data_IF_140358114415
#
_entry.id   IF_140358114415
#
_cell.length_a   1.000
_cell.length_b   1.000
_cell.length_c   1.000
_cell.angle_alpha   90.00
_cell.angle_beta   90.00
_cell.angle_gamma   90.00
#
_symmetry.space_group_name_H-M   'P 1'
#
loop_
_entity.id
_entity.type
_entity.pdbx_description
1 polymer ?
#
# COMPACT_ATOMS: atom_id res chain seq x y z
N UNK A 1 -21.25 11.24 31.51
CA UNK A 1 -20.44 10.05 30.86
C UNK A 1 -20.47 9.76 29.86
N UNK A 2 -21.59 8.82 29.73
CA UNK A 2 -21.83 7.99 28.88
C UNK A 2 -22.11 8.86 27.09
N UNK A 3 -22.95 10.19 27.03
CA UNK A 3 -22.66 10.84 25.61
C UNK A 3 -21.54 10.97 24.95
N UNK A 4 -19.99 11.14 25.63
CA UNK A 4 -19.09 11.50 24.88
C UNK A 4 -18.37 10.25 24.63
N UNK A 5 -18.15 9.61 25.10
CA UNK A 5 -17.61 7.91 24.40
C UNK A 5 -18.68 7.36 23.50
N UNK A 6 -20.04 7.40 23.31
CA UNK A 6 -20.72 7.31 21.83
C UNK A 6 -19.70 8.24 20.92
N UNK A 7 -19.91 9.69 21.11
CA UNK A 7 -19.67 10.53 20.02
C UNK A 7 -18.05 9.72 19.24
N UNK A 8 -17.56 9.45 20.53
CA UNK A 8 -16.18 9.68 19.78
C UNK A 8 -16.14 8.16 18.86
N UNK A 9 -16.57 7.23 19.46
CA UNK A 9 -16.93 5.81 18.48
C UNK A 9 -17.38 6.48 17.03
N UNK A 10 -18.19 7.45 17.23
CA UNK A 10 -18.90 7.40 15.93
C UNK A 10 -18.02 8.59 14.76
N UNK A 11 -17.14 9.00 15.77
CA UNK A 11 -16.32 10.20 14.85
C UNK A 11 -15.12 8.79 14.62
N UNK A 12 -14.50 8.32 15.12
CA UNK A 12 -13.59 6.40 15.02
C UNK A 12 -13.88 6.13 13.31
N UNK A 13 -15.33 5.59 13.54
CA UNK A 13 -16.21 5.10 12.77
C UNK A 13 -16.35 6.04 11.14
N UNK A 14 -16.18 7.11 11.59
CA UNK A 14 -15.88 8.05 10.19
C UNK A 14 -15.05 8.22 9.60
N UNK A 15 -14.39 8.16 10.75
CA UNK A 15 -12.55 8.33 9.82
C UNK A 15 -12.10 6.98 8.85
N UNK A 16 -12.50 6.20 10.10
CA UNK A 16 -11.98 4.59 9.00
C UNK A 16 -12.85 4.25 8.33
N UNK A 17 -14.08 4.52 7.97
CA UNK A 17 -15.07 4.84 6.90
C UNK A 17 -14.46 5.54 5.60
N UNK A 18 -14.02 6.54 5.87
CA UNK A 18 -13.36 7.81 5.08
C UNK A 18 -11.77 7.03 4.56
N UNK A 19 -11.03 6.57 5.19
CA UNK A 19 -10.12 5.57 4.53
C UNK A 19 -10.41 4.56 4.06
N UNK A 20 -11.15 3.96 4.37
CA UNK A 20 -11.89 3.03 3.37
C UNK A 20 -11.85 2.96 2.03
N UNK A 21 -13.37 4.31 2.32
CA UNK A 21 -13.59 4.93 0.85
C UNK A 21 -12.15 4.95 -0.47
N UNK A 22 -11.57 5.88 0.42
CA UNK A 22 -10.78 6.32 -0.10
C UNK A 22 -9.36 5.37 -1.04
N UNK A 23 -9.57 4.33 -0.10
CA UNK A 23 -7.75 3.22 -1.17
C UNK A 23 -8.82 2.43 -1.60
N UNK A 24 -10.08 1.75 -1.22
CA UNK A 24 -10.83 0.95 -1.85
C UNK A 24 -10.67 0.81 -3.32
N UNK A 25 -10.75 1.94 -4.38
CA UNK A 25 -10.55 1.47 -5.94
C UNK A 25 -8.62 2.09 -5.85
N UNK A 26 -8.15 2.49 -5.68
CA UNK A 26 -6.44 2.38 -5.95
C UNK A 26 -6.23 0.57 -5.43
N UNK A 27 -6.82 0.05 -4.45
CA UNK A 27 -6.17 -1.11 -3.98
C UNK A 27 -6.65 -2.32 -4.89
N UNK A 28 -7.98 -1.82 -5.66
CA UNK A 28 -8.35 -3.13 -6.74
C UNK A 28 -7.60 -2.34 -7.65
N UNK A 29 -7.03 -1.13 -8.57
CA UNK A 29 -6.61 -1.40 -9.55
C UNK A 29 -4.80 -1.48 -9.37
N UNK A 30 -4.28 -1.20 -8.07
CA UNK A 30 -3.24 -1.99 -7.49
C UNK A 30 -2.88 -4.23 -7.60
N UNK A 31 -3.89 -4.12 -7.81
CA UNK A 31 -4.26 -5.73 -7.42
C UNK A 31 -4.27 -6.22 -8.72
N UNK A 32 -5.10 -5.77 -9.13
CA UNK A 32 -5.39 -6.03 -11.26
C UNK A 32 -3.80 -6.05 -11.88
N UNK A 33 -2.75 -4.90 -11.44
CA UNK A 33 -1.62 -5.02 -12.08
C UNK A 33 -0.72 -6.29 -10.76
N UNK A 34 -0.84 -6.57 -10.04
CA UNK A 34 -0.27 -7.65 -9.08
C UNK A 34 -0.67 -9.25 -10.12
N UNK A 35 -1.80 -9.42 -10.36
CA UNK A 35 -2.77 -10.18 -11.17
C UNK A 35 -1.55 -10.98 -12.65
N UNK A 36 -1.71 -9.19 -13.29
CA UNK A 36 -0.89 -9.45 -14.35
C UNK A 36 0.31 -9.91 -14.47
N UNK A 37 1.14 -9.45 -13.24
CA UNK A 37 2.85 -9.26 -12.98
C UNK A 37 2.70 -10.98 -12.79
N UNK A 38 2.27 -11.52 -11.98
CA UNK A 38 1.53 -13.35 -11.66
C UNK A 38 1.47 -13.89 -12.80
N UNK A 39 0.62 -13.75 -13.18
CA UNK A 39 0.05 -14.66 -14.78
C UNK A 39 1.58 -14.45 -15.79
N UNK A 40 1.63 -13.24 -16.10
CA UNK A 40 2.96 -12.66 -17.07
C UNK A 40 4.02 -13.85 -16.36
N UNK A 41 4.36 -13.58 -15.63
CA UNK A 41 6.04 -14.25 -14.90
C UNK A 41 5.70 -15.73 -14.90
N UNK A 42 4.40 -16.44 -14.63
CA UNK A 42 3.76 -17.56 -15.01
C UNK A 42 4.14 -18.23 -15.82
N UNK A 43 3.36 -17.56 -16.85
CA UNK A 43 3.78 -17.94 -18.63
C UNK A 43 4.81 -18.21 -19.00
N UNK A 44 5.83 -17.01 -18.68
CA UNK A 44 7.17 -17.13 -19.01
C UNK A 44 7.96 -18.17 -18.49
N UNK A 45 7.57 -18.55 -17.48
CA UNK A 45 8.31 -19.57 -17.02
C UNK A 45 8.27 -21.32 -17.61
N UNK A 46 7.25 -20.84 -18.60
CA UNK A 46 6.43 -22.19 -19.26
C UNK A 46 7.66 -22.52 -20.34
N UNK A 47 8.52 -21.52 -20.76
CA UNK A 47 8.89 -21.34 -21.99
C UNK A 47 8.46 -21.76 -23.10
N UNK A 48 7.35 -21.64 -23.34
CA UNK A 48 6.59 -21.89 -24.90
C UNK A 48 6.71 -20.76 -25.58
N UNK A 49 6.89 -19.33 -25.46
CA UNK A 49 6.52 -18.22 -25.67
C UNK A 49 7.78 -17.94 -26.85
N UNK A 50 7.17 -17.78 -28.18
CA UNK A 50 8.03 -16.99 -29.19
C UNK A 50 8.90 -15.96 -28.12
N UNK A 51 10.20 -15.14 -29.07
CA UNK A 51 10.63 -14.20 -28.81
C UNK A 51 9.44 -12.81 -28.60
N UNK A 52 9.14 -12.56 -30.03
CA UNK A 52 8.14 -11.37 -29.57
C UNK A 52 6.78 -11.33 -28.23
N UNK A 53 6.37 -12.48 -28.07
CA UNK A 53 5.63 -12.82 -26.99
C UNK A 53 6.31 -12.55 -25.67
N UNK A 54 7.43 -12.90 -25.58
CA UNK A 54 8.29 -12.99 -24.20
C UNK A 54 8.44 -11.24 -23.85
N UNK A 55 8.95 -10.99 -25.26
CA UNK A 55 9.25 -9.35 -25.11
C UNK A 55 7.95 -8.45 -24.92
N UNK A 56 7.05 -8.81 -25.23
CA UNK A 56 5.60 -8.27 -24.81
C UNK A 56 5.19 -8.22 -23.46
N UNK A 57 5.58 -9.57 -23.18
CA UNK A 57 5.11 -9.90 -21.19
C UNK A 57 5.78 -9.47 -20.39
N UNK A 58 7.74 -9.13 -20.91
CA UNK A 58 8.25 -8.17 -19.92
C UNK A 58 8.02 -6.58 -19.65
N UNK A 59 7.57 -6.01 -20.86
CA UNK A 59 6.73 -5.05 -21.08
C UNK A 59 5.54 -4.65 -20.51
N UNK A 60 4.49 -5.77 -20.38
CA UNK A 60 3.52 -5.80 -19.33
C UNK A 60 4.02 -6.00 -18.28
N UNK A 61 4.96 -6.54 -17.71
CA UNK A 61 5.34 -6.56 -16.38
C UNK A 61 5.66 -5.10 -15.86
N UNK A 62 6.65 -4.87 -16.65
CA UNK A 62 7.33 -3.37 -16.49
C UNK A 62 6.50 -2.23 -16.12
N UNK A 63 5.28 -2.67 -17.08
CA UNK A 63 4.29 -1.28 -17.06
C UNK A 63 3.33 -1.35 -16.44
N UNK A 64 2.89 -2.38 -15.21
CA UNK A 64 2.26 -2.79 -14.18
C UNK A 64 2.86 -2.01 -12.89
N UNK A 65 4.22 -2.60 -12.93
CA UNK A 65 5.45 -2.46 -12.14
C UNK A 65 5.12 -0.61 -11.59
N UNK A 66 5.23 -0.06 -12.66
CA UNK A 66 5.07 1.37 -12.85
C UNK A 66 3.63 2.15 -12.59
N UNK A 67 2.40 1.35 -13.20
CA UNK A 67 1.31 1.66 -12.32
C UNK A 67 1.09 1.56 -10.69
N UNK A 68 1.80 0.22 -10.29
CA UNK A 68 1.81 0.31 -8.81
C UNK A 68 2.54 1.35 -8.14
N UNK A 69 4.14 1.35 -8.76
CA UNK A 69 4.33 2.57 -7.39
C UNK A 69 3.28 4.08 -7.65
N UNK A 70 2.75 4.48 -8.79
CA UNK A 70 1.93 5.42 -9.11
C UNK A 70 0.82 5.30 -7.80
N UNK A 71 0.40 4.77 -7.84
CA UNK A 71 -0.66 4.35 -7.14
C UNK A 71 -0.59 3.71 -6.01
N UNK A 72 0.53 3.78 -5.41
CA UNK A 72 1.04 3.58 -4.05
C UNK A 72 1.59 4.63 -3.42
N UNK A 73 1.79 5.82 -4.30
CA UNK A 73 1.98 7.46 -3.60
C UNK A 73 1.08 7.65 -3.68
N UNK A 74 -0.07 7.47 -3.96
CA UNK A 74 -2.13 7.89 -4.17
C UNK A 74 -2.38 7.65 -2.93
N UNK A 75 -2.36 6.23 -2.97
CA UNK A 75 -2.35 5.73 -1.49
C UNK A 75 -2.00 5.96 -0.28
N UNK A 76 -0.70 6.43 -0.09
CA UNK A 76 0.31 6.99 0.65
C UNK A 76 0.18 8.72 0.79
N UNK A 77 -0.67 8.96 0.70
CA UNK A 77 -1.37 10.49 0.15
C UNK A 77 -2.69 10.93 0.87
N UNK A 78 -3.13 9.09 1.51
CA UNK A 78 -4.35 9.97 2.01
C UNK A 78 -4.11 10.62 3.40
N UNK A 79 -4.63 11.81 4.02
CA UNK A 79 -4.51 12.10 4.91
C UNK A 79 -6.27 12.97 5.26
N UNK A 80 -6.34 13.38 6.61
CA UNK A 80 -7.88 13.62 6.93
C UNK A 80 -7.58 15.15 7.13
N UNK A 81 -8.61 15.86 6.41
CA UNK A 81 -9.03 17.50 6.43
C UNK A 81 -9.48 17.57 7.68
N UNK A 82 -9.95 19.15 7.85
CA UNK A 82 -10.62 19.86 9.11
C UNK A 82 -12.10 19.98 8.58
N UNK A 83 -12.67 20.27 7.19
CA UNK A 83 -13.70 20.14 6.79
C UNK A 83 -14.78 19.07 7.18
N UNK A 84 -13.84 17.90 7.16
CA UNK A 84 -14.71 16.66 7.03
C UNK A 84 -15.18 16.32 8.90
N UNK A 85 -14.87 16.98 9.70
CA UNK A 85 -15.38 16.85 11.23
C UNK A 85 -16.23 17.94 11.51
N UNK A 86 -16.82 17.21 12.82
CA UNK A 86 -17.98 17.84 13.81
C UNK A 86 -17.26 18.87 14.27
N UNK A 87 -17.59 20.28 14.15
CA UNK A 87 -16.47 21.64 14.66
C UNK A 87 -17.14 21.25 16.54
N UNK A 88 -18.07 21.15 16.91
CA UNK A 88 -18.85 20.45 18.22
C UNK A 88 -17.41 19.29 18.56
N UNK A 89 -16.78 18.96 18.36
CA UNK A 89 -15.93 17.94 18.89
C UNK A 89 -14.59 17.60 18.44
N UNK A 90 -13.69 18.59 18.69
CA UNK A 90 -12.39 18.70 17.86
C UNK A 90 -11.27 17.34 18.35
N UNK A 91 -11.44 16.87 17.06
CA UNK A 91 -10.15 15.60 17.59
C UNK A 91 -9.01 16.31 16.84
N UNK A 92 -8.10 15.96 17.34
CA UNK A 92 -6.36 16.50 17.19
C UNK A 92 -6.29 15.71 15.86
N UNK A 93 -6.37 16.20 14.43
CA UNK A 93 -6.18 15.84 13.10
C UNK A 93 -4.88 15.76 13.19
N UNK A 94 -3.43 16.63 13.17
CA UNK A 94 -2.35 16.13 13.31
C UNK A 94 -2.09 15.46 13.47
N UNK A 95 -2.16 14.73 15.14
CA UNK A 95 -2.05 13.54 15.53
C UNK A 95 -2.57 12.60 15.06
N UNK A 96 -3.53 12.29 14.17
CA UNK A 96 -4.44 11.13 13.65
C UNK A 96 -3.39 11.30 12.20
N UNK A 97 -3.12 12.22 11.29
CA UNK A 97 -2.36 12.16 10.30
C UNK A 97 -0.57 11.78 10.31
N UNK A 98 -0.05 12.10 11.64
CA UNK A 98 0.92 11.85 12.05
C UNK A 98 1.09 10.31 12.25
N UNK A 99 0.13 9.84 13.35
CA UNK A 99 0.44 8.07 13.10
C UNK A 99 0.29 7.21 11.76
N UNK A 100 -0.70 8.04 10.41
CA UNK A 100 -0.47 7.74 9.51
C UNK A 100 0.46 7.78 8.80
N UNK A 101 1.00 8.92 8.85
CA UNK A 101 3.03 8.97 8.56
C UNK A 101 3.50 7.93 8.83
N UNK A 102 3.88 8.00 10.01
CA UNK A 102 4.28 6.81 10.36
C UNK A 102 4.45 5.56 10.16
N UNK A 103 2.68 5.02 10.38
CA UNK A 103 2.51 3.60 10.12
C UNK A 103 2.90 3.50 8.45
N UNK A 104 2.84 4.43 7.62
CA UNK A 104 2.91 4.37 6.17
C UNK A 104 4.95 4.32 5.34
N UNK A 105 5.00 4.93 6.48
CA UNK A 105 6.93 5.55 6.26
C UNK A 105 7.46 3.81 5.85
N UNK A 106 7.35 2.79 6.59
CA UNK A 106 8.03 1.70 7.09
C UNK A 106 7.58 0.81 5.34
N UNK A 107 6.37 0.95 5.53
CA UNK A 107 6.06 0.12 4.23
C UNK A 107 5.95 0.62 2.96
N UNK A 108 6.25 1.94 3.02
CA UNK A 108 6.52 2.50 1.81
C UNK A 108 8.14 1.94 1.24
N UNK A 109 8.77 2.07 2.07
CA UNK A 109 10.43 1.31 1.84
C UNK A 109 10.38 -0.03 1.13
N UNK A 110 10.02 -0.89 2.27
CA UNK A 110 9.67 -1.84 1.80
C UNK A 110 8.79 -2.31 0.31
N UNK A 111 7.86 -1.85 -0.16
CA UNK A 111 6.81 -1.55 -1.33
C UNK A 111 8.25 -1.06 -2.40
N UNK A 112 8.84 -0.15 -2.76
CA UNK A 112 9.78 0.57 -3.26
C UNK A 112 10.97 -0.66 -3.43
N UNK A 113 11.41 -1.05 -2.78
CA UNK A 113 12.41 -2.32 -2.45
C UNK A 113 11.77 -3.36 -3.59
N UNK A 114 11.23 -3.83 -3.31
CA UNK A 114 10.12 -4.97 -3.97
C UNK A 114 9.70 -4.57 -5.76
N UNK A 115 9.57 -3.35 -5.95
CA UNK A 115 8.97 -2.74 -7.01
C UNK A 115 10.85 -2.42 -7.85
N UNK A 116 11.70 -2.07 -7.48
CA UNK A 116 12.85 -1.89 -8.05
C UNK A 116 14.04 -3.43 -7.89
N UNK A 117 13.12 -4.09 -6.97
CA UNK A 117 14.06 -5.77 -7.20
C UNK A 117 13.03 -5.91 -8.26
N UNK A 118 11.76 -6.55 -9.03
CA UNK A 118 11.16 -6.67 -9.76
C UNK A 118 11.68 -6.03 -10.91
N UNK A 119 11.88 -4.90 -11.19
CA UNK A 119 12.22 -3.89 -12.26
C UNK A 119 13.52 -4.33 -12.36
N UNK A 120 14.47 -4.80 -11.75
CA UNK A 120 16.12 -4.84 -12.14
C UNK A 120 16.12 -6.22 -12.49
N UNK A 121 15.45 -7.46 -11.90
CA UNK A 121 15.40 -8.72 -13.03
C UNK A 121 14.85 -8.60 -14.02
N UNK A 122 13.35 -8.29 -14.65
CA UNK A 122 12.94 -7.85 -15.81
C UNK A 122 13.80 -7.41 -16.67
N UNK A 123 14.56 -6.37 -16.19
CA UNK A 123 15.88 -5.69 -16.97
C UNK A 123 16.84 -6.50 -17.28
N UNK A 124 17.14 -7.30 -16.93
CA UNK A 124 18.26 -8.45 -16.71
C UNK A 124 17.66 -9.30 -17.80
N UNK A 125 16.12 -9.99 -17.57
CA UNK A 125 15.79 -11.26 -18.45
C UNK A 125 15.70 -10.59 -19.85
N UNK A 126 15.30 -9.95 -20.14
CA UNK A 126 15.05 -8.66 -21.13
C UNK A 126 16.67 -8.69 -21.64
N UNK A 127 17.96 -8.52 -21.26
CA UNK A 127 19.48 -9.11 -22.24
C UNK A 127 19.44 -10.40 -22.64
N UNK A 128 18.25 -11.22 -22.25
CA UNK A 128 19.14 -12.28 -22.84
C UNK A 128 19.69 -12.92 -22.70
N UNK A 129 20.79 -12.98 -21.72
CA UNK A 129 22.45 -12.87 -21.53
C UNK A 129 22.31 -14.14 -20.08
N UNK A 130 21.46 -14.50 -19.73
CA UNK A 130 21.16 -15.05 -18.10
C UNK A 130 21.63 -16.57 -18.21
N UNK A 131 21.58 -17.54 -17.58
CA UNK A 131 21.70 -18.73 -17.65
C UNK A 131 20.90 -19.23 -17.30
N UNK A 132 20.35 -20.59 -17.71
CA UNK A 132 18.77 -21.02 -17.05
C UNK A 132 18.54 -21.06 -15.81
N UNK A 133 19.77 -20.96 -14.53
CA UNK A 133 19.97 -21.71 -13.35
C UNK A 133 19.29 -19.82 -12.83
N UNK A 134 20.19 -18.96 -13.22
CA UNK A 134 19.71 -17.32 -13.45
C UNK A 134 18.55 -17.18 -13.66
N UNK A 135 17.77 -17.33 -14.53
CA UNK A 135 16.67 -16.81 -15.45
C UNK A 135 15.85 -17.87 -14.41
N UNK A 136 15.91 -19.04 -14.10
CA UNK A 136 14.58 -19.58 -12.94
C UNK A 136 14.63 -18.65 -11.74
N UNK A 137 15.85 -18.53 -11.30
CA UNK A 137 15.88 -17.67 -9.85
C UNK A 137 15.58 -16.24 -10.18
N UNK A 138 15.55 -15.56 -10.95
CA UNK A 138 14.99 -14.37 -11.80
C UNK A 138 13.27 -14.20 -11.65
N UNK A 139 12.97 -15.56 -12.20
CA UNK A 139 11.52 -15.91 -12.02
C UNK A 139 11.03 -16.05 -10.87
N UNK A 140 11.67 -16.66 -9.95
CA UNK A 140 11.02 -16.94 -8.38
C UNK A 140 11.27 -15.67 -7.45
N UNK A 141 12.50 -14.92 -7.81
CA UNK A 141 11.97 -13.63 -6.95
C UNK A 141 11.03 -12.90 -7.45
N UNK A 142 11.21 -12.58 -8.66
CA UNK A 142 9.68 -11.71 -9.36
C UNK A 142 8.13 -12.21 -8.27
N UNK A 143 8.19 -13.59 -8.65
CA UNK A 143 6.89 -14.20 -8.21
C UNK A 143 6.91 -14.10 -6.62
N UNK A 144 7.75 -14.09 -5.98
CA UNK A 144 7.57 -13.43 -4.82
C UNK A 144 7.80 -12.00 -4.02
N UNK A 145 8.09 -11.35 -4.68
CA UNK A 145 8.42 -9.91 -4.57
C UNK A 145 6.13 -9.79 -4.76
N UNK A 146 6.22 -10.07 -5.68
CA UNK A 146 4.81 -9.86 -6.10
C UNK A 146 3.89 -10.22 -4.70
N UNK A 147 3.77 -11.51 -4.44
CA UNK A 147 3.42 -12.30 -3.13
C UNK A 147 3.52 -11.35 -2.30
N UNK A 148 4.35 -10.77 -1.96
CA UNK A 148 5.28 -10.07 -0.42
C UNK A 148 4.05 -8.14 -0.97
N UNK A 149 4.33 -7.60 -2.15
CA UNK A 149 3.76 -6.97 -2.43
C UNK A 149 2.04 -6.91 -1.93
N UNK A 150 1.57 -7.82 -2.12
CA UNK A 150 0.01 -8.47 -1.62
C UNK A 150 0.10 -8.19 -0.02
N UNK A 151 0.75 -8.82 0.21
CA UNK A 151 0.88 -8.70 1.99
C UNK A 151 1.21 -7.48 2.57
N UNK A 152 2.20 -6.00 1.42
CA UNK A 152 2.17 -5.18 2.42
C UNK A 152 1.18 -4.32 1.96
N UNK A 153 0.50 -4.16 0.90
CA UNK A 153 -1.02 -3.88 0.26
C UNK A 153 -2.03 -4.33 1.38
N UNK A 154 -2.02 -5.40 2.14
CA UNK A 154 -3.05 -5.83 3.16
C UNK A 154 -3.03 -5.05 4.17
N UNK A 155 -1.20 -5.10 4.89
CA UNK A 155 -0.99 -4.29 5.85
C UNK A 155 -1.79 -3.11 5.88
N UNK A 156 -1.18 -1.93 4.47
CA UNK A 156 -1.33 -0.70 4.64
C UNK A 156 -3.29 -0.52 4.69
N UNK A 157 -4.00 -1.50 3.82
CA UNK A 157 -5.47 -0.93 4.14
C UNK A 157 -5.89 -1.41 5.61
N UNK A 158 -5.59 -2.59 6.15
CA UNK A 158 -5.79 -2.74 7.58
C UNK A 158 -5.31 -1.75 8.76
N UNK A 159 -4.97 -0.45 8.04
CA UNK A 159 -4.73 0.63 8.84
C UNK A 159 -6.07 0.84 9.61
N UNK A 160 -6.14 0.96 10.68
CA UNK A 160 -7.49 1.65 11.41
C UNK A 160 -6.82 2.75 13.14
N UNK A 161 -7.93 3.76 12.49
CA UNK A 161 -7.73 4.43 14.07
C UNK A 161 -8.75 3.65 15.20
N UNK A 162 -7.62 3.25 16.59
CA UNK A 162 -7.83 2.50 17.65
C UNK A 162 -8.88 3.61 18.82
N UNK A 163 -10.14 3.10 19.38
CA UNK A 163 -10.88 4.27 20.24
C UNK A 163 -9.76 4.45 21.13
N UNK A 164 -8.69 3.79 21.43
CA UNK A 164 -7.88 3.67 22.82
C UNK A 164 -6.86 4.47 22.76
N UNK A 165 -6.56 4.98 21.37
CA UNK A 165 -5.62 5.64 20.82
C UNK A 165 -6.03 7.29 20.94
N UNK A 166 -7.41 7.34 21.13
CA UNK A 166 -8.07 8.69 21.36
C UNK A 166 -7.98 9.40 22.54
N UNK A 167 -8.34 8.56 23.40
CA UNK A 167 -8.63 8.39 24.80
C UNK A 167 -7.36 9.23 25.63
N UNK A 168 -5.89 8.52 24.74
CA UNK A 168 -4.93 8.85 25.14
C UNK A 168 -4.23 10.47 25.06
N UNK A 169 -4.82 10.67 23.51
CA UNK A 169 -4.96 12.16 22.86
C UNK A 169 -5.50 12.89 23.87
N UNK A 170 -6.63 12.67 24.07
CA UNK A 170 -7.60 13.64 25.19
C UNK A 170 -7.21 13.34 26.56
N UNK A 171 -6.66 12.89 26.67
CA UNK A 171 -5.66 12.24 28.53
C UNK A 171 -4.24 13.58 28.48
N UNK A 172 -3.60 13.51 27.25
CA UNK A 172 -2.66 14.34 27.20
C UNK A 172 -2.96 16.25 27.02
N UNK A 173 -4.03 16.33 26.17
CA UNK A 173 -4.89 17.75 26.18
C UNK A 173 -5.25 17.63 27.44
N UNK A 174 -6.49 17.59 28.09
CA UNK A 174 -6.72 17.95 29.34
C UNK A 174 -5.26 18.43 30.63
N UNK A 175 -4.35 17.77 30.27
CA UNK A 175 -3.02 18.12 31.63
C UNK A 175 -2.12 18.53 30.58
N UNK A 176 -1.83 19.24 29.93
CA UNK A 176 -1.71 20.44 29.45
C UNK A 176 -2.19 21.53 29.55
N UNK A 177 -3.38 21.71 30.00
CA UNK A 177 -4.37 22.80 30.46
C UNK A 177 -4.12 23.41 31.76
N UNK A 178 -3.70 23.04 32.54
CA UNK A 178 -3.29 23.78 33.64
C UNK A 178 -1.59 23.88 34.11
N UNK A 179 -1.54 24.73 33.73
CA UNK A 179 -0.08 25.75 33.99
C UNK A 179 -0.09 26.91 33.88
#
# INVERSE_FOLDING_TARGET
>A
MSNSTNSIKVQVDYINQQFEQFHSPLSNEFRLCLDCILRCTHVLRLDRLDQRTTVEAFKVIEHNIKIQSLLLDKLLSWHLTSDELDPKQPLNIDRINQQFEQFKSALSVEFRLSFNCTLCWIHLLRLGRLDQCTTERAFRVIEYNAKLQTLLLNKLLNWYLRQNRLDAVFSELSSGAEL
#
